data_IF_354329403868
#
_entry.id   IF_354329403868
#
_cell.length_a   1.000
_cell.length_b   1.000
_cell.length_c   1.000
_cell.angle_alpha   90.00
_cell.angle_beta   90.00
_cell.angle_gamma   90.00
#
_symmetry.space_group_name_H-M   'P 1'
#
loop_
_entity.id
_entity.type
_entity.pdbx_description
1 polymer ?
#
# COMPACT_ATOMS: atom_id res chain seq x y z
N UNK A 1 71.68 19.61 6.48
CA UNK A 1 70.92 19.01 6.98
C UNK A 1 69.49 19.86 7.26
N UNK A 2 68.84 20.06 6.71
CA UNK A 2 67.75 20.97 6.75
C UNK A 2 66.39 20.70 7.96
N UNK A 3 66.30 22.05 8.58
CA UNK A 3 65.26 22.09 9.43
C UNK A 3 64.33 23.46 9.01
N UNK A 4 63.44 23.52 7.73
CA UNK A 4 62.68 24.63 8.06
C UNK A 4 61.56 24.84 9.26
N UNK A 5 61.77 26.13 9.66
CA UNK A 5 60.88 26.60 10.56
C UNK A 5 59.18 26.94 9.91
N UNK A 6 57.95 26.23 9.65
CA UNK A 6 56.59 26.82 9.30
C UNK A 6 56.10 26.79 10.89
N UNK A 7 55.74 28.17 11.18
CA UNK A 7 54.44 29.13 11.91
C UNK A 7 53.53 29.31 10.83
N UNK A 8 52.42 28.36 10.67
CA UNK A 8 51.04 28.37 10.54
C UNK A 8 49.56 27.94 11.06
N UNK A 9 49.08 28.20 12.02
CA UNK A 9 48.06 28.90 12.14
C UNK A 9 47.01 28.34 12.97
N UNK A 10 45.60 27.96 14.19
CA UNK A 10 44.88 27.86 14.98
C UNK A 10 44.02 27.03 13.62
N UNK A 11 43.45 26.11 13.87
CA UNK A 11 42.33 25.47 13.25
C UNK A 11 41.81 25.87 13.31
N UNK A 12 40.49 26.70 12.16
CA UNK A 12 39.39 27.38 11.65
C UNK A 12 38.45 26.69 12.66
N UNK A 13 38.32 27.35 14.04
CA UNK A 13 36.92 27.21 14.36
C UNK A 13 35.47 26.54 14.46
N UNK A 14 34.51 26.40 15.20
CA UNK A 14 33.26 25.92 15.64
C UNK A 14 32.41 26.61 14.34
N UNK A 15 32.31 25.82 13.20
CA UNK A 15 31.69 26.52 12.13
C UNK A 15 29.74 26.09 12.73
N UNK A 16 29.22 27.07 12.81
CA UNK A 16 27.59 26.45 13.44
C UNK A 16 27.48 26.33 12.82
N UNK A 17 27.08 24.69 12.43
CA UNK A 17 26.24 23.77 12.01
C UNK A 17 24.70 24.22 11.61
N UNK A 18 24.62 24.78 9.85
CA UNK A 18 23.33 25.42 9.62
C UNK A 18 23.04 24.82 8.50
N UNK A 19 21.74 24.63 8.43
CA UNK A 19 20.92 23.86 8.95
C UNK A 19 20.63 22.35 8.06
N UNK A 20 21.18 21.17 9.19
CA UNK A 20 20.51 20.00 8.61
C UNK A 20 19.20 19.92 8.99
N UNK A 21 18.40 20.61 9.45
CA UNK A 21 17.27 20.19 10.11
C UNK A 21 16.50 19.65 9.39
N UNK A 22 16.10 19.91 7.93
CA UNK A 22 14.94 19.65 7.23
C UNK A 22 14.82 17.88 6.54
N UNK A 23 16.29 17.46 6.28
CA UNK A 23 16.16 16.39 5.67
C UNK A 23 16.81 15.12 7.11
N UNK A 24 16.96 16.11 8.03
CA UNK A 24 16.92 15.03 9.14
C UNK A 24 15.97 14.82 9.83
N UNK A 25 14.80 16.03 9.78
CA UNK A 25 13.41 16.01 10.55
C UNK A 25 12.59 14.96 9.70
N UNK A 26 12.65 14.57 8.13
CA UNK A 26 11.93 13.57 7.52
C UNK A 26 12.21 12.23 7.77
N UNK A 27 13.71 11.97 7.83
CA UNK A 27 14.33 10.66 8.17
C UNK A 27 14.05 10.53 9.67
N UNK A 28 14.56 10.98 10.51
CA UNK A 28 13.45 11.12 11.46
C UNK A 28 12.73 9.98 12.02
N UNK A 29 11.47 11.10 11.14
CA UNK A 29 10.22 10.79 11.40
C UNK A 29 9.55 9.56 10.93
N UNK A 30 10.66 9.30 10.07
CA UNK A 30 10.37 7.92 8.88
C UNK A 30 10.67 6.81 9.83
N UNK A 31 11.66 6.98 10.47
CA UNK A 31 12.62 5.66 11.42
C UNK A 31 11.33 6.00 12.46
N UNK A 32 11.17 6.87 13.03
CA UNK A 32 10.30 6.54 14.37
C UNK A 32 8.98 5.95 13.91
N UNK A 33 8.55 6.29 12.45
CA UNK A 33 7.17 5.54 11.97
C UNK A 33 7.23 4.05 12.11
N UNK A 34 8.59 3.60 11.62
CA UNK A 34 8.99 2.39 11.91
C UNK A 34 9.25 1.97 12.98
N UNK A 35 9.69 2.29 13.63
CA UNK A 35 9.85 1.75 15.18
C UNK A 35 8.80 1.76 15.78
N UNK A 36 7.60 2.77 15.14
CA UNK A 36 6.17 2.87 16.50
C UNK A 36 5.30 1.92 15.56
N UNK A 37 5.03 1.29 14.22
CA UNK A 37 4.26 0.44 13.68
C UNK A 37 5.02 -1.06 13.48
N UNK A 38 6.54 -1.33 13.92
CA UNK A 38 7.15 -2.94 13.91
C UNK A 38 6.78 -3.13 15.68
N UNK A 39 6.55 -2.07 16.63
CA UNK A 39 6.62 -2.56 18.18
C UNK A 39 4.82 -2.99 18.32
N UNK A 40 4.33 -2.45 17.44
CA UNK A 40 2.63 -2.31 17.43
C UNK A 40 1.72 -2.80 16.65
N UNK A 41 2.41 -4.25 15.60
CA UNK A 41 2.47 -4.77 14.32
C UNK A 41 0.87 -5.24 14.86
N UNK A 42 0.42 -5.99 16.28
CA UNK A 42 -0.99 -6.95 16.08
C UNK A 42 -2.38 -5.70 15.88
N UNK A 43 -2.16 -4.61 16.77
CA UNK A 43 -2.48 -3.78 16.74
C UNK A 43 -3.01 -2.93 15.76
N UNK A 44 -1.88 -2.67 14.82
CA UNK A 44 -1.59 -1.59 13.38
C UNK A 44 -2.54 -2.38 12.68
N UNK A 45 -2.31 -4.00 12.58
CA UNK A 45 -2.82 -4.53 11.52
C UNK A 45 -4.34 -4.92 12.00
N UNK A 46 -4.54 -4.95 13.12
CA UNK A 46 -6.05 -5.14 13.23
C UNK A 46 -7.15 -3.89 13.29
N UNK A 47 -6.10 -2.54 13.63
CA UNK A 47 -7.48 -1.23 12.52
C UNK A 47 -7.02 -0.95 10.87
N UNK A 48 -6.13 -1.94 10.68
CA UNK A 48 -6.06 -1.62 9.15
C UNK A 48 -7.37 -2.92 9.21
N UNK A 49 -7.10 -3.62 9.08
CA UNK A 49 -8.23 -4.73 8.55
C UNK A 49 -9.10 -3.93 9.24
N UNK A 50 -9.98 -3.42 10.12
CA UNK A 50 -11.20 -2.80 10.29
C UNK A 50 -11.26 -1.49 9.65
N UNK A 51 -10.88 -0.53 9.31
CA UNK A 51 -10.38 0.67 8.23
C UNK A 51 -10.92 -0.29 7.19
N UNK A 52 -10.40 -1.06 6.27
CA UNK A 52 -10.45 -1.71 4.80
C UNK A 52 -12.14 -2.47 5.11
N UNK A 53 -12.29 -3.11 6.10
CA UNK A 53 -14.01 -3.63 6.21
C UNK A 53 -15.31 -2.30 6.13
N UNK A 54 -14.43 -1.56 7.05
CA UNK A 54 -15.65 -0.46 7.46
C UNK A 54 -15.91 0.50 6.18
N UNK A 55 -14.92 0.82 4.72
CA UNK A 55 -14.58 1.14 3.89
C UNK A 55 -15.48 0.49 2.55
N UNK A 56 -15.20 -0.51 2.99
CA UNK A 56 -15.53 -1.38 2.06
C UNK A 56 -17.01 -2.49 2.38
N UNK A 57 -17.64 -2.35 3.37
CA UNK A 57 -18.73 -2.91 3.67
C UNK A 57 -19.64 -3.16 3.06
N UNK A 58 -20.36 -2.38 2.03
CA UNK A 58 -20.90 -2.04 1.16
C UNK A 58 -20.45 -2.75 -0.29
N UNK A 59 -19.23 -2.76 -0.50
CA UNK A 59 -19.39 -3.58 -1.81
C UNK A 59 -19.88 -4.92 -2.19
N UNK A 60 -19.73 -5.39 -3.35
CA UNK A 60 -20.67 -6.86 -3.71
C UNK A 60 -19.76 -7.76 -3.24
N UNK A 61 -18.38 -7.57 -2.81
CA UNK A 61 -17.70 -8.78 -2.87
C UNK A 61 -17.97 -9.15 -0.70
N UNK A 62 -17.92 -8.11 0.01
CA UNK A 62 -17.75 -8.42 1.16
C UNK A 62 -19.07 -9.08 1.75
N UNK A 63 -20.59 -8.09 0.61
CA UNK A 63 -21.65 -8.71 0.50
C UNK A 63 -22.13 -10.15 0.70
N UNK A 64 -22.07 -10.27 -0.50
CA UNK A 64 -21.38 -11.93 -0.47
C UNK A 64 -21.18 -13.16 0.18
N UNK A 65 -20.00 -12.72 1.27
CA UNK A 65 -19.97 -13.25 2.49
C UNK A 65 -20.41 -13.09 3.91
N UNK A 66 -22.01 -12.27 3.69
CA UNK A 66 -23.04 -11.97 4.45
C UNK A 66 -22.18 -11.50 5.40
N UNK A 67 -20.83 -10.47 5.37
CA UNK A 67 -20.49 -9.67 6.38
C UNK A 67 -20.82 -9.16 7.64
N UNK A 68 -22.28 -8.33 6.60
CA UNK A 68 -23.00 -7.45 7.12
C UNK A 68 -22.56 -6.14 8.22
N UNK A 69 -21.59 -5.60 7.44
CA UNK A 69 -21.06 -4.86 8.23
C UNK A 69 -19.96 -4.79 9.75
N UNK A 70 -19.49 -6.25 9.90
CA UNK A 70 -19.02 -6.37 10.71
C UNK A 70 -17.17 -6.08 10.35
N UNK A 71 -16.70 -5.44 11.41
CA UNK A 71 -15.05 -5.26 11.51
C UNK A 71 -14.33 -5.90 11.78
N UNK A 72 -14.48 -7.07 12.70
CA UNK A 72 -13.16 -7.57 13.78
C UNK A 72 -12.98 -8.74 13.13
N UNK A 73 -12.30 -9.11 13.27
CA UNK A 73 -10.80 -10.03 13.08
C UNK A 73 -11.56 -11.37 12.78
N UNK A 74 -12.57 -11.52 14.09
CA UNK A 74 -12.77 -13.31 14.39
C UNK A 74 -13.77 -13.27 13.15
N UNK A 75 -15.14 -11.91 13.11
CA UNK A 75 -16.47 -12.47 11.72
C UNK A 75 -15.30 -12.26 10.44
N UNK A 76 -14.45 -11.32 9.91
CA UNK A 76 -13.31 -11.84 8.67
C UNK A 76 -13.02 -12.79 8.76
N UNK A 77 -12.39 -13.84 9.67
CA UNK A 77 -11.63 -15.17 9.16
C UNK A 77 -12.94 -16.57 9.34
N UNK A 78 -13.79 -16.00 9.99
CA UNK A 78 -15.12 -17.01 9.66
C UNK A 78 -16.02 -16.90 8.42
N UNK A 79 -15.97 -15.73 7.71
CA UNK A 79 -16.77 -15.43 6.55
C UNK A 79 -15.89 -15.45 5.20
N UNK A 80 -14.69 -14.95 5.31
CA UNK A 80 -13.82 -14.87 3.91
C UNK A 80 -12.96 -15.76 3.91
N UNK A 81 -13.24 -16.28 2.53
CA UNK A 81 -12.32 -17.56 2.39
C UNK A 81 -10.96 -16.59 1.79
N UNK A 82 -9.95 -17.42 2.12
CA UNK A 82 -8.42 -17.53 1.24
C UNK A 82 -8.80 -17.93 -0.36
N UNK A 83 -8.25 -17.05 -0.74
CA UNK A 83 -9.21 -17.12 -2.74
C UNK A 83 -7.33 -16.94 -3.28
N UNK A 84 -7.83 -17.64 -4.33
CA UNK A 84 -7.18 -17.54 -5.53
C UNK A 84 -7.30 -16.68 -6.73
N UNK A 85 -6.15 -16.26 -7.44
CA UNK A 85 -6.49 -15.01 -8.65
C UNK A 85 -7.78 -15.63 -9.49
N UNK A 86 -8.10 -16.91 -9.69
CA UNK A 86 -8.91 -17.27 -10.76
C UNK A 86 -10.55 -16.94 -9.96
N UNK A 87 -10.33 -17.52 -8.98
CA UNK A 87 -11.53 -16.93 -8.01
C UNK A 87 -12.28 -15.46 -8.03
N UNK A 88 -11.01 -14.38 -8.21
CA UNK A 88 -11.58 -13.40 -8.46
C UNK A 88 -11.74 -12.65 -9.87
N UNK A 89 -11.36 -13.32 -10.88
CA UNK A 89 -10.95 -13.68 -12.41
C UNK A 89 -12.30 -12.98 -12.44
N UNK A 90 -13.49 -13.33 -12.61
CA UNK A 90 -14.98 -12.58 -13.11
C UNK A 90 -15.28 -11.91 -12.71
N UNK A 91 -15.10 -11.25 -11.61
CA UNK A 91 -15.08 -9.67 -11.04
C UNK A 91 -14.41 -8.55 -11.75
N UNK A 92 -12.95 -9.03 -11.71
CA UNK A 92 -11.66 -8.21 -12.13
C UNK A 92 -11.89 -7.94 -13.70
N UNK A 93 -12.67 -8.88 -14.24
CA UNK A 93 -13.29 -8.92 -15.61
C UNK A 93 -14.44 -8.49 -15.96
N UNK A 94 -15.21 -8.01 -15.49
CA UNK A 94 -16.37 -7.13 -15.31
C UNK A 94 -15.73 -5.83 -15.12
N UNK A 95 -14.81 -5.18 -14.22
CA UNK A 95 -14.33 -4.47 -13.89
C UNK A 95 -13.36 -3.35 -15.43
N UNK A 96 -12.64 -4.40 -15.70
CA UNK A 96 -12.11 -4.44 -17.24
C UNK A 96 -12.94 -3.90 -18.29
N UNK A 97 -14.28 -4.76 -18.41
CA UNK A 97 -15.35 -4.36 -19.13
C UNK A 97 -15.70 -3.10 -19.13
N UNK A 98 -15.96 -2.25 -18.01
CA UNK A 98 -15.93 -0.85 -17.59
C UNK A 98 -17.46 -0.76 -16.42
N UNK A 99 -17.24 -2.16 -15.88
CA UNK A 99 -18.16 -2.01 -14.66
C UNK A 99 -17.61 -1.30 -13.84
N UNK A 100 -18.58 0.27 -13.60
CA UNK A 100 -17.74 0.95 -12.58
C UNK A 100 -19.00 0.75 -11.12
N UNK A 101 -19.93 -0.48 -10.88
CA UNK A 101 -20.20 -0.54 -9.16
C UNK A 101 -19.44 -1.33 -8.74
N UNK A 102 -19.90 -1.05 -6.60
CA UNK A 102 -18.46 -1.37 -5.94
C UNK A 102 -18.30 -2.64 -5.83
N UNK A 103 -17.55 -3.24 -6.26
CA UNK A 103 -17.13 -4.19 -6.60
C UNK A 103 -16.13 -5.23 -5.61
N UNK A 104 -15.39 -4.41 -5.46
CA UNK A 104 -14.57 -4.60 -4.64
C UNK A 104 -13.81 -3.27 -3.79
N UNK A 105 -14.01 -2.64 -4.03
CA UNK A 105 -13.56 -1.08 -3.20
C UNK A 105 -14.75 -0.38 -3.23
N UNK A 106 -15.05 0.54 -2.41
CA UNK A 106 -15.92 1.56 -2.28
C UNK A 106 -15.36 2.38 -3.10
N UNK A 107 -14.69 2.70 -3.47
CA UNK A 107 -14.04 4.19 -4.07
C UNK A 107 -13.37 3.52 -5.70
N UNK A 108 -13.42 4.19 -6.86
CA UNK A 108 -13.85 3.71 -7.94
C UNK A 108 -12.09 2.88 -8.43
N UNK A 109 -12.33 1.82 -8.96
CA UNK A 109 -10.78 1.51 -9.29
C UNK A 109 -10.00 2.13 -10.70
N UNK A 110 -9.57 2.76 -10.45
CA UNK A 110 -8.61 3.33 -11.63
C UNK A 110 -7.66 2.98 -12.22
N UNK A 111 -6.91 1.93 -12.04
CA UNK A 111 -5.66 1.20 -12.92
C UNK A 111 -5.49 -0.32 -12.53
N UNK A 112 -5.04 -0.79 -12.89
CA UNK A 112 -4.89 -2.67 -12.48
C UNK A 112 -3.38 -2.69 -12.97
N UNK A 113 -2.40 -3.05 -11.88
CA UNK A 113 -0.81 -3.19 -11.86
C UNK A 113 -0.88 -4.59 -11.71
N UNK A 114 0.35 -4.77 -12.64
CA UNK A 114 0.48 -6.36 -12.86
C UNK A 114 2.23 -6.27 -12.91
N UNK A 115 2.94 -7.16 -12.51
CA UNK A 115 4.45 -6.90 -13.04
C UNK A 115 4.96 -7.44 -14.31
N UNK A 116 3.93 -8.11 -15.24
CA UNK A 116 3.94 -7.92 -16.34
C UNK A 116 2.94 -6.44 -16.73
N UNK A 117 3.75 -5.81 -17.68
CA UNK A 117 3.35 -4.67 -17.76
C UNK A 117 1.81 -4.83 -18.28
N UNK A 118 1.13 -2.74 -17.52
CA UNK A 118 -0.22 -2.61 -18.21
C UNK A 118 -1.30 -3.45 -19.01
N UNK A 119 -1.85 -4.65 -18.30
CA UNK A 119 -2.94 -4.86 -19.27
C UNK A 119 -3.78 -3.92 -19.74
N UNK A 120 -3.32 -3.80 -20.65
CA UNK A 120 -4.32 -2.88 -22.02
C UNK A 120 -5.28 -3.75 -22.08
N UNK A 121 -6.72 -3.28 -22.01
CA UNK A 121 -8.51 -3.70 -21.98
C UNK A 121 -7.67 -4.72 -23.64
N UNK A 122 -6.95 -6.05 -23.85
CA UNK A 122 -7.74 -6.77 -24.04
C UNK A 122 -8.12 -8.02 -23.99
N UNK A 123 -9.15 -8.16 -23.03
CA UNK A 123 -10.12 -9.16 -22.55
C UNK A 123 -9.98 -9.80 -23.49
N UNK A 124 -9.88 -10.96 -23.36
CA UNK A 124 -9.92 -12.33 -24.36
C UNK A 124 -10.51 -11.68 -25.37
N UNK A 125 -10.69 -11.33 -27.05
CA UNK A 125 -11.87 -11.33 -28.32
C UNK A 125 -12.40 -13.03 -28.18
N UNK A 126 -13.53 -12.50 -28.23
CA UNK A 126 -14.68 -13.43 -28.68
C UNK A 126 -13.89 -14.12 -29.66
N UNK A 127 -13.44 -15.73 -28.94
CA UNK A 127 -13.34 -16.58 -30.02
C UNK A 127 -14.54 -17.61 -29.80
N UNK A 128 -15.98 -17.38 -30.17
CA UNK A 128 -16.84 -17.59 -30.40
C UNK A 128 -17.53 -16.96 -31.38
N UNK A 129 -17.14 -17.03 -32.43
CA UNK A 129 -18.24 -16.67 -33.84
C UNK A 129 -16.84 -16.76 -34.93
N UNK A 130 -16.64 -18.25 -35.75
CA UNK A 130 -16.66 -18.45 -37.19
C UNK A 130 -16.64 -19.79 -37.55
N UNK A 131 -17.83 -20.64 -37.78
CA UNK A 131 -17.94 -21.38 -38.97
C UNK A 131 -16.79 -22.22 -39.30
#
# INVERSE_FOLDING_TARGET
MACGSELLSPSPIEQPLAPATACDEKSAKALQFIEEVTKNTDSVQERVLEEIMRQNADTEYLKRFDLNGATDRKSFKSKIPVVTYEDLQPDIQRIANGDRSTIFCAYPISEFLTRYTLITVTIYESRDTYI
#
